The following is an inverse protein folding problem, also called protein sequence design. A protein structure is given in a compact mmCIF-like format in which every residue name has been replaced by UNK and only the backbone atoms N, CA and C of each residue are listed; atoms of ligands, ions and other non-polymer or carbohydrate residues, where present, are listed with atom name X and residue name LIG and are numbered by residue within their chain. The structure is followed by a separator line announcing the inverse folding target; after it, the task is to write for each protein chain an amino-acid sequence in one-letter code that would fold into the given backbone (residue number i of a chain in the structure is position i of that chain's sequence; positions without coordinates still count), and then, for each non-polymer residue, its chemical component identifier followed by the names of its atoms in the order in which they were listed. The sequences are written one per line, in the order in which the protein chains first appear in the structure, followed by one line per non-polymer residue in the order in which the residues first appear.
data_IF_474451284237
#
_entry.id   IF_474451284237
#
_cell.length_a   1.000
_cell.length_b   1.000
_cell.length_c   1.000
_cell.angle_alpha   90.00
_cell.angle_beta   90.00
_cell.angle_gamma   90.00
#
_symmetry.space_group_name_H-M   'P 1'
#
loop_
_entity.id
_entity.type
_entity.pdbx_description
1 polymer ?
#
# COMPACT_ATOMS: atom_id res chain seq x y z
N UNK A 1 -5.90 -7.69 17.02
CA UNK A 1 -5.91 -8.13 15.81
C UNK A 1 -5.54 -6.99 15.29
N UNK A 2 -4.34 -7.22 14.43
CA UNK A 2 -3.61 -5.71 13.84
C UNK A 2 -4.63 -6.24 12.16
N UNK A 3 -4.83 -5.23 12.30
CA UNK A 3 -5.45 -4.22 10.78
C UNK A 3 -4.58 -5.09 9.68
N UNK A 4 -5.56 -5.45 8.85
CA UNK A 4 -4.53 -5.67 7.17
C UNK A 4 -3.83 -4.41 6.84
N UNK A 5 -2.94 -4.48 6.04
CA UNK A 5 -2.22 -3.60 5.79
C UNK A 5 -3.19 -2.79 4.64
N UNK A 6 -4.15 -3.65 3.57
CA UNK A 6 -5.11 -2.59 3.20
C UNK A 6 -6.11 -1.96 3.80
N UNK A 7 -6.51 -2.41 4.86
CA UNK A 7 -7.76 -1.69 5.51
C UNK A 7 -6.75 -0.48 6.19
N UNK A 8 -5.63 -0.26 6.80
CA UNK A 8 -5.23 0.97 6.90
C UNK A 8 -4.97 1.47 6.00
N UNK A 9 -4.21 1.09 4.55
CA UNK A 9 -4.09 2.01 3.61
C UNK A 9 -5.53 2.91 3.06
N UNK A 10 -6.23 2.29 3.10
CA UNK A 10 -7.43 2.91 2.73
C UNK A 10 -8.05 4.31 3.49
N UNK A 11 -7.41 4.17 4.59
CA UNK A 11 -8.35 5.18 5.63
C UNK A 11 -7.12 6.51 5.27
N UNK A 12 -5.47 6.18 4.56
CA UNK A 12 -4.98 7.04 4.58
C UNK A 12 -5.47 7.63 3.01
N UNK A 13 -6.44 7.17 2.13
CA UNK A 13 -6.97 7.07 0.59
C UNK A 13 -7.62 8.60 0.96
N UNK A 14 -6.58 9.65 0.04
CA UNK A 14 -7.28 10.93 -0.33
C UNK A 14 -6.53 11.47 -1.93
N UNK A 15 -8.08 11.36 -2.60
CA UNK A 15 -7.89 11.57 -4.19
C UNK A 15 -7.59 13.00 -4.62
N UNK A 16 -7.82 13.86 -3.94
CA UNK A 16 -6.73 15.21 -3.38
C UNK A 16 -5.72 15.26 -2.94
N UNK A 17 -5.15 14.68 -2.59
CA UNK A 17 -3.63 14.17 -1.78
C UNK A 17 -2.58 13.76 -3.09
N UNK A 18 -1.05 14.52 -3.01
CA UNK A 18 -0.41 13.69 -4.16
C UNK A 18 0.39 12.76 -3.55
N UNK A 19 0.72 13.37 -2.17
CA UNK A 19 1.24 12.01 -0.55
C UNK A 19 1.65 10.56 -1.82
N UNK A 20 2.57 10.09 -1.34
CA UNK A 20 2.65 8.22 -1.73
C UNK A 20 1.77 7.51 -1.03
N UNK A 21 1.43 7.41 -0.24
CA UNK A 21 0.19 7.00 0.65
C UNK A 21 -0.89 7.05 -0.11
N UNK A 22 -1.15 8.15 -0.54
CA UNK A 22 -3.08 8.36 -1.04
C UNK A 22 -2.86 7.84 -2.58
N UNK A 23 -1.43 7.89 -3.30
CA UNK A 23 -1.37 7.48 -4.32
C UNK A 23 -1.34 5.93 -4.62
N UNK A 24 -0.45 5.28 -3.69
CA UNK A 24 -0.61 3.61 -3.46
C UNK A 24 -1.50 3.44 -2.91
N UNK A 25 -2.89 3.89 -2.29
CA UNK A 25 -3.77 3.83 -1.84
C UNK A 25 -5.12 3.34 -2.80
N UNK A 26 -4.99 4.62 -3.53
CA UNK A 26 -5.67 4.79 -4.81
C UNK A 26 -5.42 3.43 -5.82
N UNK A 27 -4.28 2.82 -6.10
CA UNK A 27 -4.13 1.61 -6.62
C UNK A 27 -4.12 0.62 -6.44
N UNK A 28 -4.17 0.30 -4.82
CA UNK A 28 -4.59 -0.70 -4.20
C UNK A 28 -6.32 -0.65 -4.11
N UNK A 29 -6.76 0.36 -4.64
CA UNK A 29 -8.37 0.07 -4.36
C UNK A 29 -8.80 -0.28 -5.68
N UNK A 30 -8.12 0.34 -6.60
CA UNK A 30 -8.10 -0.12 -8.14
C UNK A 30 -7.99 -1.20 -8.39
N UNK A 31 -6.63 -1.71 -8.20
CA UNK A 31 -6.52 -3.11 -8.15
C UNK A 31 -7.06 -4.35 -7.58
N UNK A 32 -7.78 -4.97 -8.44
CA UNK A 32 -8.36 -6.40 -7.98
C UNK A 32 -7.38 -7.25 -7.38
N UNK A 33 -6.47 -7.46 -7.74
CA UNK A 33 -5.48 -8.41 -7.51
C UNK A 33 -4.69 -8.41 -6.13
N UNK A 34 -4.57 -7.05 -5.56
CA UNK A 34 -4.20 -6.74 -4.42
C UNK A 34 -4.44 -7.39 -2.91
N UNK A 35 -3.63 -7.90 -2.45
CA UNK A 35 -3.68 -8.91 -1.52
C UNK A 35 -4.42 -7.69 -0.13
N UNK A 36 -5.53 -7.76 0.11
CA UNK A 36 -6.29 -7.21 0.76
C UNK A 36 -6.72 -7.69 2.52
N UNK A 37 -6.24 -9.19 2.44
CA UNK A 37 -6.62 -9.58 3.96
C UNK A 37 -4.89 -10.26 4.26
N UNK A 38 -3.84 -9.46 4.11
CA UNK A 38 -2.67 -9.58 5.01
C UNK A 38 -1.79 -8.17 4.99
N UNK A 39 -1.22 -8.86 5.87
CA UNK A 39 -0.39 -7.67 6.99
C UNK A 39 1.66 -8.41 6.91
N UNK A 40 1.16 -8.97 5.54
CA UNK A 40 2.74 -9.87 5.25
C UNK A 40 3.39 -9.15 4.53
N UNK A 41 4.87 -8.42 4.44
CA UNK A 41 5.52 -7.19 4.04
C UNK A 41 5.68 -8.01 2.65
N UNK A 42 5.87 -9.45 2.25
CA UNK A 42 7.17 -9.91 1.62
C UNK A 42 5.77 -10.22 0.30
N UNK A 43 4.69 -10.47 1.11
CA UNK A 43 3.11 -10.36 0.38
C UNK A 43 3.33 -9.28 -0.29
N UNK A 44 3.06 -8.28 -0.09
CA UNK A 44 2.86 -6.89 -0.59
C UNK A 44 3.86 -6.60 -1.34
N UNK A 45 4.91 -6.66 -0.49
CA UNK A 45 6.25 -6.15 -1.69
C UNK A 45 6.23 -7.01 -2.88
N UNK A 46 6.36 -8.19 -2.88
CA UNK A 46 6.09 -8.91 -4.53
C UNK A 46 5.50 -8.15 -5.28
N UNK A 47 3.68 -8.44 -4.76
CA UNK A 47 2.74 -7.53 -6.09
C UNK A 47 3.49 -6.33 -6.43
N UNK A 48 3.82 -5.51 -5.32
CA UNK A 48 4.20 -4.19 -6.21
C UNK A 48 5.46 -4.12 -6.53
N UNK A 49 6.36 -5.05 -6.57
CA UNK A 49 7.65 -5.08 -7.80
C UNK A 49 6.55 -6.16 -8.77
N UNK A 50 5.76 -7.33 -8.88
CA UNK A 50 5.40 -7.30 -10.04
C UNK A 50 4.73 -6.71 -11.08
N UNK A 51 3.40 -5.67 -10.23
CA UNK A 51 2.57 -4.92 -10.86
C UNK A 51 2.46 -3.55 -10.65
N UNK A 52 3.60 -2.99 -9.70
CA UNK A 52 3.43 -1.68 -9.81
C UNK A 52 4.93 -0.92 -9.85
N UNK A 53 5.74 -1.85 -10.33
CA UNK A 53 7.73 -1.77 -10.50
C UNK A 53 7.69 -0.10 -11.18
N UNK A 54 6.90 -0.22 -11.93
CA UNK A 54 7.35 0.73 -13.11
C UNK A 54 6.37 2.37 -12.93
N UNK A 55 5.44 2.31 -11.82
CA UNK A 55 4.16 3.15 -11.57
C UNK A 55 4.84 3.36 -10.17
N UNK A 56 5.14 2.89 -9.17
CA UNK A 56 5.42 3.48 -7.98
C UNK A 56 7.01 3.10 -7.25
N UNK A 57 7.34 4.08 -6.09
CA UNK A 57 8.60 4.17 -5.93
C UNK A 57 8.55 3.05 -4.54
N UNK A 58 9.59 1.79 -4.55
CA UNK A 58 9.60 1.57 -3.87
C UNK A 58 10.23 1.66 -2.73
N UNK A 59 11.07 2.85 -2.85
CA UNK A 59 11.54 3.69 -1.36
C UNK A 59 10.46 4.23 -0.54
N UNK A 60 9.50 4.62 -1.27
CA UNK A 60 8.21 5.29 -0.49
C UNK A 60 7.11 4.45 0.30
N UNK A 61 7.27 2.80 -0.80
CA UNK A 61 6.63 2.00 -0.03
C UNK A 61 7.22 1.66 1.29
N UNK A 62 8.41 1.23 1.37
CA UNK A 62 9.30 1.13 2.64
C UNK A 62 8.66 2.14 3.78
N UNK A 63 8.51 3.50 3.32
CA UNK A 63 8.23 4.53 4.44
C UNK A 63 6.66 4.09 4.93
N UNK A 64 6.18 4.39 3.61
CA UNK A 64 4.05 3.85 4.51
C UNK A 64 4.42 2.81 4.75
N UNK A 65 5.31 1.50 4.78
CA UNK A 65 5.55 -0.24 5.63
C UNK A 65 5.75 0.50 6.69
N UNK A 66 6.80 1.43 7.44
CA UNK A 66 7.05 1.73 8.59
C UNK A 66 5.91 2.24 9.30
N UNK A 67 5.45 3.63 8.82
CA UNK A 67 3.95 4.20 9.23
C UNK A 67 2.84 3.10 9.91
N UNK A 68 2.75 2.18 8.79
CA UNK A 68 1.25 1.09 9.29
C UNK A 68 1.95 0.35 10.60
N UNK A 69 3.44 0.11 10.72
CA UNK A 69 4.13 -0.99 11.67
C UNK A 69 4.03 0.06 12.73
N UNK A 70 3.95 1.60 13.03
CA UNK A 70 3.93 2.50 13.97
C UNK A 70 2.51 2.62 14.46
N UNK A 71 1.79 2.59 13.61
CA UNK A 71 0.32 2.63 13.70
C UNK A 71 -0.53 1.16 14.17
#
# INVERSE_FOLDING_TARGET
MRKSFYTWLMTERNPKSHSPKAILADLAFEESAFPKHTDDFDQVSRFLEEHASFSFNMGDFDRIWQEYLEH
#
